data_IF_821319844099
#
_entry.id   IF_821319844099
#
_cell.length_a   1.000
_cell.length_b   1.000
_cell.length_c   1.000
_cell.angle_alpha   90.00
_cell.angle_beta   90.00
_cell.angle_gamma   90.00
#
_symmetry.space_group_name_H-M   'P 1'
#
loop_
_entity.id
_entity.type
_entity.pdbx_description
1 polymer ?
#
# COMPACT_ATOMS: atom_id res chain seq x y z
N UNK A 1 -46.06 34.31 18.71
CA UNK A 1 -45.15 35.22 17.83
C UNK A 1 -44.19 35.50 19.02
N UNK A 2 -42.66 35.04 18.52
CA UNK A 2 -41.94 34.91 17.06
C UNK A 2 -41.14 34.14 17.25
N UNK A 3 -40.68 33.44 16.88
CA UNK A 3 -39.76 32.27 16.80
C UNK A 3 -38.30 32.69 16.53
N UNK A 4 -37.33 32.51 17.00
CA UNK A 4 -36.28 32.89 16.89
C UNK A 4 -35.19 32.22 15.97
N UNK A 5 -35.25 32.07 14.73
CA UNK A 5 -34.95 31.49 13.68
C UNK A 5 -32.96 31.24 13.49
N UNK A 6 -32.55 30.24 13.85
CA UNK A 6 -32.05 29.14 13.26
C UNK A 6 -31.29 30.07 11.94
N UNK A 7 -30.28 31.06 12.36
CA UNK A 7 -29.44 32.06 11.18
C UNK A 7 -28.02 30.62 11.71
N UNK A 8 -27.49 30.33 12.91
CA UNK A 8 -26.15 29.89 12.81
C UNK A 8 -26.35 28.54 12.05
N UNK A 9 -27.08 27.35 12.79
CA UNK A 9 -26.53 26.23 11.56
C UNK A 9 -26.62 26.16 9.67
N UNK A 10 -27.78 27.57 9.39
CA UNK A 10 -27.69 27.62 7.73
C UNK A 10 -26.54 28.19 7.04
N UNK A 11 -25.85 29.32 7.97
CA UNK A 11 -24.51 29.40 7.52
C UNK A 11 -23.44 29.02 7.32
N UNK A 12 -23.69 27.12 8.41
CA UNK A 12 -22.08 27.09 8.43
C UNK A 12 -22.55 25.68 7.66
N UNK A 13 -23.30 25.14 6.79
CA UNK A 13 -24.13 24.44 5.63
C UNK A 13 -23.41 25.11 4.33
N UNK A 14 -23.34 26.30 4.41
CA UNK A 14 -23.33 27.27 3.21
C UNK A 14 -21.58 27.17 3.30
N UNK A 15 -20.70 27.65 4.01
CA UNK A 15 -19.74 27.25 4.60
C UNK A 15 -18.53 26.08 3.78
N UNK A 16 -19.29 25.25 4.10
CA UNK A 16 -18.69 23.92 4.12
C UNK A 16 -19.32 23.08 2.56
N UNK A 17 -20.74 23.74 1.95
CA UNK A 17 -21.08 24.12 0.95
C UNK A 17 -20.12 24.82 -0.08
N UNK A 18 -19.37 25.36 0.26
CA UNK A 18 -18.15 26.20 -0.08
C UNK A 18 -16.93 25.67 -0.72
N UNK A 19 -16.38 24.58 -0.10
CA UNK A 19 -15.16 23.80 0.09
C UNK A 19 -15.65 22.30 -0.70
N UNK A 20 -17.45 22.08 -0.81
CA UNK A 20 -17.51 20.22 -1.52
C UNK A 20 -18.59 20.85 -2.01
N UNK A 21 -19.34 21.13 -2.72
CA UNK A 21 -20.62 21.05 -3.56
C UNK A 21 -21.65 19.63 -2.95
N UNK A 22 -22.54 19.69 -2.18
CA UNK A 22 -23.32 18.83 -1.93
C UNK A 22 -23.26 17.92 -0.63
N UNK A 23 -22.21 18.62 0.29
CA UNK A 23 -21.64 18.09 1.68
C UNK A 23 -22.38 18.89 2.93
N UNK A 24 -22.41 20.13 2.50
CA UNK A 24 -22.40 21.07 4.03
C UNK A 24 -24.03 21.00 4.77
N UNK A 25 -24.89 20.52 4.25
CA UNK A 25 -26.19 19.64 5.11
C UNK A 25 -25.85 18.88 5.73
N UNK A 26 -25.05 17.97 5.35
CA UNK A 26 -25.19 16.56 6.38
C UNK A 26 -23.75 16.97 7.67
N UNK A 27 -22.65 17.80 7.32
CA UNK A 27 -21.98 17.58 8.51
C UNK A 27 -22.52 19.14 9.13
N UNK A 28 -23.01 20.52 8.37
CA UNK A 28 -23.70 21.19 8.95
C UNK A 28 -25.03 20.98 9.97
N UNK A 29 -25.93 19.56 9.77
CA UNK A 29 -26.69 19.27 10.58
C UNK A 29 -26.61 18.31 11.64
N UNK A 30 -25.52 17.71 11.56
CA UNK A 30 -24.59 17.00 12.73
C UNK A 30 -24.08 18.01 14.03
N UNK A 31 -23.08 18.94 13.33
CA UNK A 31 -22.57 19.89 14.25
C UNK A 31 -23.89 20.88 14.69
N UNK A 32 -24.63 20.97 14.09
CA UNK A 32 -25.98 21.94 14.76
C UNK A 32 -26.78 21.20 15.79
N UNK A 33 -26.83 19.86 15.60
CA UNK A 33 -27.22 18.80 16.99
C UNK A 33 -26.49 18.76 18.17
N UNK A 34 -24.86 18.78 17.53
CA UNK A 34 -23.61 19.12 18.94
C UNK A 34 -23.81 19.78 19.75
N UNK A 35 -23.79 21.39 19.04
CA UNK A 35 -23.68 22.89 19.66
C UNK A 35 -25.48 23.13 20.18
N UNK A 36 -26.06 22.38 19.77
CA UNK A 36 -27.72 23.35 20.34
C UNK A 36 -27.88 22.34 21.58
N UNK A 37 -27.12 21.80 22.15
CA UNK A 37 -26.76 21.32 23.85
C UNK A 37 -25.97 22.49 24.86
N UNK A 38 -25.22 22.98 23.91
CA UNK A 38 -24.49 24.02 24.81
C UNK A 38 -24.48 25.69 24.24
N UNK A 39 -25.65 26.01 23.75
CA UNK A 39 -25.93 27.38 23.67
C UNK A 39 -25.54 28.39 24.50
N UNK A 40 -24.69 28.65 24.75
CA UNK A 40 -24.07 30.25 25.85
C UNK A 40 -22.79 29.66 25.59
N UNK A 41 -22.12 30.76 24.56
CA UNK A 41 -20.83 31.02 24.81
C UNK A 41 -19.44 29.65 23.66
N UNK A 42 -19.83 29.54 22.29
CA UNK A 42 -18.90 29.06 21.42
C UNK A 42 -18.84 30.05 20.60
N UNK A 43 -17.00 30.25 20.82
CA UNK A 43 -16.44 31.41 20.16
C UNK A 43 -16.62 30.98 18.81
N UNK A 44 -16.25 31.46 17.91
CA UNK A 44 -16.21 31.82 16.24
C UNK A 44 -15.24 30.56 15.74
N UNK A 45 -14.15 30.86 16.65
CA UNK A 45 -12.75 29.75 16.36
C UNK A 45 -12.99 28.13 16.44
N UNK A 46 -13.47 28.20 18.13
CA UNK A 46 -13.90 27.21 18.55
C UNK A 46 -14.88 26.02 17.75
N UNK A 47 -16.09 26.69 17.00
CA UNK A 47 -16.77 26.05 16.21
C UNK A 47 -15.90 25.95 15.05
N UNK A 48 -15.21 26.71 14.51
CA UNK A 48 -14.33 26.42 13.35
C UNK A 48 -13.14 24.94 13.39
N UNK A 49 -12.37 25.01 14.93
CA UNK A 49 -11.76 23.80 14.86
C UNK A 49 -12.59 22.90 15.04
N UNK A 50 -13.87 22.88 15.77
CA UNK A 50 -14.64 21.32 16.04
C UNK A 50 -15.44 21.17 14.69
N UNK A 51 -15.47 21.96 13.34
CA UNK A 51 -15.89 21.74 12.38
C UNK A 51 -15.14 21.09 11.36
N UNK A 52 -13.39 21.50 11.17
CA UNK A 52 -12.46 20.62 10.90
C UNK A 52 -12.30 19.64 11.18
N UNK A 53 -12.63 19.08 12.98
CA UNK A 53 -12.42 17.60 13.58
C UNK A 53 -13.74 16.80 12.58
N UNK A 54 -14.67 17.51 12.46
CA UNK A 54 -16.06 16.71 12.07
C UNK A 54 -15.48 16.43 10.46
N UNK A 55 -15.31 17.20 10.45
CA UNK A 55 -15.04 16.81 8.32
C UNK A 55 -14.02 15.76 8.26
N UNK A 56 -13.35 16.01 9.42
CA UNK A 56 -12.01 14.84 8.99
C UNK A 56 -12.12 13.62 9.03
N UNK A 57 -13.25 13.41 10.14
CA UNK A 57 -13.13 12.12 10.87
C UNK A 57 -14.79 11.30 9.99
N UNK A 58 -15.43 12.03 9.58
CA UNK A 58 -16.73 11.83 8.89
C UNK A 58 -16.54 10.26 7.91
N UNK A 59 -15.28 10.26 6.95
CA UNK A 59 -15.22 9.24 6.50
C UNK A 59 -15.30 8.05 6.94
N UNK A 60 -13.98 8.18 8.22
CA UNK A 60 -13.58 7.38 9.30
C UNK A 60 -15.02 6.02 10.22
N UNK A 61 -15.97 7.73 10.38
CA UNK A 61 -17.11 6.90 11.10
C UNK A 61 -17.93 6.59 9.97
N UNK A 62 -17.87 6.68 8.86
CA UNK A 62 -18.68 6.13 8.00
C UNK A 62 -18.30 4.58 7.33
N UNK A 63 -16.95 4.63 7.16
CA UNK A 63 -16.21 2.85 7.39
C UNK A 63 -16.41 2.46 8.75
N UNK A 64 -16.94 2.73 9.69
CA UNK A 64 -16.91 2.16 11.00
C UNK A 64 -18.58 1.60 10.56
N UNK A 65 -19.35 2.13 10.52
CA UNK A 65 -20.42 1.88 10.39
C UNK A 65 -21.41 1.51 8.74
N UNK A 66 -19.86 0.91 8.05
CA UNK A 66 -20.20 0.25 6.91
C UNK A 66 -21.44 -0.97 7.00
N UNK A 67 -22.51 -1.09 6.22
CA UNK A 67 -23.20 -2.03 6.97
C UNK A 67 -24.06 -2.27 7.99
N UNK A 68 -24.31 -0.54 8.67
CA UNK A 68 -25.19 -0.21 9.14
C UNK A 68 -25.09 -0.68 10.90
N UNK A 69 -23.71 -1.77 10.98
CA UNK A 69 -23.41 -2.01 12.24
C UNK A 69 -21.74 -1.44 12.66
N UNK A 70 -21.85 -0.89 13.47
CA UNK A 70 -20.72 -0.56 14.65
C UNK A 70 -20.28 -1.47 15.48
N UNK A 71 -18.82 -2.67 15.12
CA UNK A 71 -18.46 -3.35 15.81
C UNK A 71 -17.76 -2.85 17.08
N UNK A 72 -17.44 -3.33 18.47
CA UNK A 72 -16.74 -3.68 19.23
C UNK A 72 -15.44 -2.78 18.74
N UNK A 73 -14.85 -3.97 17.86
CA UNK A 73 -13.49 -3.30 17.10
C UNK A 73 -13.36 -2.48 16.36
N UNK A 74 -14.30 -1.68 15.40
CA UNK A 74 -14.28 -0.93 14.69
C UNK A 74 -14.10 0.29 15.04
N UNK A 75 -14.96 0.57 16.53
CA UNK A 75 -15.65 1.78 17.77
C UNK A 75 -13.86 2.03 18.75
N UNK A 76 -13.23 1.07 18.72
CA UNK A 76 -11.61 0.83 19.11
C UNK A 76 -10.77 1.37 18.06
N UNK A 77 -10.75 0.93 16.90
CA UNK A 77 -9.96 1.66 15.52
C UNK A 77 -9.94 3.20 15.56
N UNK A 78 -11.47 3.60 15.14
CA UNK A 78 -11.87 4.59 15.39
C UNK A 78 -11.58 5.73 16.60
N UNK A 79 -11.48 5.57 17.79
CA UNK A 79 -10.84 5.81 18.73
C UNK A 79 -9.37 6.16 18.88
N UNK A 80 -8.67 5.02 18.48
CA UNK A 80 -7.13 5.34 18.19
C UNK A 80 -6.80 5.83 17.13
N UNK A 81 -7.36 5.85 15.91
CA UNK A 81 -7.12 6.77 14.67
C UNK A 81 -7.49 8.68 15.38
N UNK A 82 -8.18 8.48 15.72
CA UNK A 82 -9.17 10.01 16.03
C UNK A 82 -7.99 10.37 17.37
N UNK A 83 -7.25 10.01 18.23
CA UNK A 83 -6.02 10.48 19.42
C UNK A 83 -5.14 10.25 17.83
N UNK A 84 -4.40 9.79 16.97
CA UNK A 84 -3.46 9.97 16.76
C UNK A 84 -3.40 10.90 15.21
N UNK A 85 -4.88 11.18 15.06
CA UNK A 85 -5.01 12.97 13.95
C UNK A 85 -5.03 14.16 14.56
N UNK A 86 -5.67 14.11 16.18
CA UNK A 86 -6.31 14.96 16.88
C UNK A 86 -5.36 14.67 18.31
N UNK A 87 -4.45 14.72 18.71
CA UNK A 87 -3.85 14.41 19.80
C UNK A 87 -4.16 15.78 20.70
N UNK A 88 -4.29 16.64 20.78
CA UNK A 88 -4.81 17.67 21.10
C UNK A 88 -6.14 17.93 22.25
N UNK A 89 -6.93 16.67 21.37
CA UNK A 89 -7.80 16.42 21.48
C UNK A 89 -8.33 14.85 22.49
N UNK A 90 -8.35 15.72 24.38
CA UNK A 90 -8.48 15.08 25.31
C UNK A 90 -9.84 13.79 25.16
N UNK A 91 -9.26 12.58 26.06
CA UNK A 91 -10.54 11.45 25.74
C UNK A 91 -11.24 11.80 26.16
N UNK A 92 -11.72 12.49 26.88
CA UNK A 92 -13.58 12.78 27.22
C UNK A 92 -13.92 13.26 26.08
N UNK A 93 -13.51 14.46 25.30
CA UNK A 93 -13.83 15.46 24.09
C UNK A 93 -14.14 14.00 23.38
N UNK A 94 -13.48 13.31 23.05
CA UNK A 94 -13.57 12.36 21.86
C UNK A 94 -14.46 11.46 22.01
N UNK A 95 -14.59 11.22 23.65
CA UNK A 95 -15.56 9.65 23.15
C UNK A 95 -16.68 10.45 22.88
N UNK A 96 -17.12 11.83 23.76
CA UNK A 96 -18.45 13.42 23.11
C UNK A 96 -18.59 13.27 21.78
N UNK A 97 -17.43 13.29 21.49
CA UNK A 97 -17.86 13.65 19.61
C UNK A 97 -17.42 12.18 19.29
N UNK A 98 -17.24 11.12 19.34
CA UNK A 98 -17.58 9.69 18.92
C UNK A 98 -18.63 9.18 19.20
N UNK A 99 -19.90 9.67 20.81
CA UNK A 99 -20.95 9.18 20.53
C UNK A 99 -22.19 9.38 19.62
N UNK A 100 -21.77 10.74 19.31
CA UNK A 100 -22.75 11.75 18.25
C UNK A 100 -22.55 11.17 16.85
N UNK A 101 -21.60 10.17 16.46
CA UNK A 101 -21.46 9.69 14.61
C UNK A 101 -22.21 9.21 14.15
N UNK A 102 -23.14 8.05 14.98
CA UNK A 102 -24.07 7.79 14.55
C UNK A 102 -25.13 8.18 13.68
N UNK A 103 -25.60 9.45 14.27
CA UNK A 103 -26.33 10.42 13.56
C UNK A 103 -25.63 11.18 12.48
N UNK A 104 -24.60 11.04 12.02
CA UNK A 104 -23.45 11.80 11.15
C UNK A 104 -23.52 11.21 9.58
N UNK A 105 -24.84 10.75 9.25
CA UNK A 105 -24.84 9.52 8.16
C UNK A 105 -23.87 10.29 6.80
N UNK A 106 -23.10 9.83 6.32
CA UNK A 106 -22.03 9.83 5.57
C UNK A 106 -21.94 9.02 4.58
N UNK A 107 -22.42 8.57 3.18
CA UNK A 107 -22.54 7.42 2.05
C UNK A 107 -21.07 7.52 1.66
N UNK A 108 -20.78 6.16 1.72
CA UNK A 108 -19.85 5.98 0.46
C UNK A 108 -19.43 6.61 -0.29
N UNK A 109 -20.23 7.17 -1.85
CA UNK A 109 -20.29 8.14 -2.57
C UNK A 109 -19.72 9.17 -2.12
N UNK A 110 -19.82 10.03 -1.01
CA UNK A 110 -19.48 11.10 0.04
C UNK A 110 -18.26 11.47 0.55
N UNK A 111 -17.67 9.91 1.09
CA UNK A 111 -16.69 9.31 1.91
C UNK A 111 -15.62 9.73 0.62
N UNK A 112 -15.50 8.70 -0.78
CA UNK A 112 -14.92 8.75 -1.69
C UNK A 112 -14.43 10.09 -2.48
N UNK A 113 -15.95 10.96 -2.51
CA UNK A 113 -15.59 12.56 -3.08
C UNK A 113 -14.60 13.13 -2.07
N UNK A 114 -14.05 12.89 -1.11
CA UNK A 114 -13.06 13.75 -0.15
C UNK A 114 -11.72 13.15 -0.44
N UNK A 115 -11.31 12.31 -1.13
CA UNK A 115 -10.29 11.66 -1.85
C UNK A 115 -9.49 12.91 -2.83
N UNK A 116 -10.75 13.36 -3.47
CA UNK A 116 -10.42 14.13 -5.05
C UNK A 116 -9.51 15.71 -4.33
N UNK A 117 -10.11 16.12 -3.15
CA UNK A 117 -9.82 17.25 -2.24
C UNK A 117 -8.62 17.47 -1.45
N UNK A 118 -7.97 16.23 -1.80
CA UNK A 118 -6.33 15.89 -0.56
C UNK A 118 -5.41 16.75 -2.08
N UNK A 119 -4.52 17.18 -0.80
CA UNK A 119 -3.60 18.42 -1.94
C UNK A 119 -2.82 17.22 -2.23
N UNK A 120 -2.34 16.14 -1.60
CA UNK A 120 -1.41 15.31 -2.62
C UNK A 120 -1.38 14.01 -2.35
N UNK A 121 -1.23 12.95 -3.42
CA UNK A 121 -1.25 11.37 -3.48
C UNK A 121 -0.68 10.85 -2.04
N UNK A 122 0.33 11.67 -1.35
CA UNK A 122 0.70 10.67 0.19
C UNK A 122 -0.40 10.99 0.95
N UNK A 123 -0.98 12.07 1.08
CA UNK A 123 -2.25 12.90 2.09
C UNK A 123 -3.45 11.68 1.92
N UNK A 124 -3.69 10.93 0.44
CA UNK A 124 -4.69 10.71 -0.11
C UNK A 124 -4.44 8.96 0.36
N UNK A 125 -2.80 8.81 0.66
CA UNK A 125 -3.07 7.37 0.99
C UNK A 125 -2.60 6.99 2.18
N UNK A 126 -2.23 7.93 3.33
CA UNK A 126 -2.21 8.12 4.62
C UNK A 126 -3.91 7.94 4.89
N UNK A 127 -4.78 8.69 4.55
CA UNK A 127 -6.10 9.01 5.02
C UNK A 127 -6.90 7.29 3.96
N UNK A 128 -6.70 6.71 3.23
CA UNK A 128 -6.96 5.50 2.53
C UNK A 128 -6.56 4.57 3.27
N UNK A 129 -5.73 4.59 4.37
CA UNK A 129 -4.79 3.79 4.85
C UNK A 129 -5.49 3.80 6.25
N UNK A 130 -5.79 4.69 7.13
CA UNK A 130 -6.73 4.72 8.06
C UNK A 130 -7.93 4.32 7.79
N UNK A 131 -8.48 4.63 7.07
CA UNK A 131 -9.92 4.79 6.68
C UNK A 131 -9.94 2.67 6.89
N UNK A 132 -9.10 2.41 6.01
CA UNK A 132 -9.23 0.85 5.59
C UNK A 132 -8.85 0.11 6.84
N UNK A 133 -7.85 0.52 8.04
CA UNK A 133 -7.40 0.08 9.30
C UNK A 133 -8.98 0.03 10.15
N UNK A 134 -10.08 0.72 10.05
CA UNK A 134 -10.96 0.87 10.42
C UNK A 134 -12.45 -0.30 9.89
N UNK A 135 -12.32 -0.15 8.27
CA UNK A 135 -13.01 -1.07 8.09
C UNK A 135 -12.60 -2.94 8.02
N UNK A 136 -10.96 -2.88 7.89
CA UNK A 136 -10.75 -4.24 8.26
C UNK A 136 -10.25 -4.24 9.66
N UNK A 137 -11.19 -4.07 11.22
CA UNK A 137 -11.29 -4.25 12.44
C UNK A 137 -11.77 -5.87 12.32
N UNK A 138 -12.53 -5.76 11.50
CA UNK A 138 -13.36 -7.38 11.76
C UNK A 138 -13.33 -8.36 10.83
N UNK A 139 -12.04 -8.65 10.48
CA UNK A 139 -11.61 -9.55 8.97
C UNK A 139 -12.22 -10.46 9.17
N UNK A 140 -12.78 -10.88 7.74
CA UNK A 140 -12.85 -10.74 6.62
C UNK A 140 -13.61 -9.49 6.32
N UNK A 141 -13.37 -8.72 5.23
CA UNK A 141 -14.51 -7.76 5.32
C UNK A 141 -15.81 -8.84 4.56
N UNK A 142 -17.11 -8.29 4.78
CA UNK A 142 -18.42 -8.69 4.35
C UNK A 142 -18.79 -8.09 3.38
N UNK A 143 -19.87 -8.77 2.29
CA UNK A 143 -20.14 -8.46 1.29
C UNK A 143 -20.79 -6.66 1.33
N UNK A 144 -21.36 -6.36 2.25
CA UNK A 144 -21.80 -5.38 2.75
C UNK A 144 -20.64 -4.30 2.61
N UNK A 145 -19.44 -4.76 3.50
CA UNK A 145 -18.45 -3.62 3.20
C UNK A 145 -17.54 -3.60 2.26
N UNK A 146 -17.29 -4.38 1.82
CA UNK A 146 -17.03 -4.66 0.37
C UNK A 146 -17.36 -4.07 -0.43
N UNK A 147 -19.04 -4.23 -0.93
CA UNK A 147 -19.49 -2.84 -1.72
C UNK A 147 -19.65 -1.50 -1.24
N UNK A 148 -19.61 -0.72 0.11
CA UNK A 148 -19.19 -0.13 0.26
C UNK A 148 -18.07 0.70 -0.04
N UNK A 149 -16.88 -0.23 0.66
CA UNK A 149 -15.35 -0.20 -0.17
C UNK A 149 -15.53 0.67 -1.66
N UNK A 150 -16.28 -0.30 -2.54
CA UNK A 150 -16.29 0.10 -3.89
C UNK A 150 -16.45 1.04 -4.37
N UNK A 151 -17.63 1.15 -3.69
CA UNK A 151 -18.65 2.86 -4.19
C UNK A 151 -17.63 4.04 -3.85
N UNK A 152 -16.99 4.09 -2.14
CA UNK A 152 -15.56 4.73 -2.02
C UNK A 152 -15.13 4.97 -3.18
N UNK A 153 -14.16 4.12 -3.80
CA UNK A 153 -13.49 3.97 -4.94
C UNK A 153 -13.78 4.48 -5.87
N UNK A 154 -15.19 3.77 -6.51
CA UNK A 154 -15.60 4.59 -7.65
C UNK A 154 -15.73 6.37 -7.60
N UNK A 155 -16.06 6.76 -6.27
CA UNK A 155 -16.89 8.18 -6.32
C UNK A 155 -15.23 8.70 -5.74
N UNK A 156 -13.90 8.30 -5.62
CA UNK A 156 -12.57 9.06 -4.96
C UNK A 156 -12.16 9.88 -6.04
N UNK A 157 -12.26 9.42 -7.73
CA UNK A 157 -11.68 10.37 -8.40
C UNK A 157 -10.04 9.66 -8.64
N UNK A 158 -9.89 8.38 -7.45
CA UNK A 158 -8.03 8.17 -7.91
C UNK A 158 -8.41 7.05 -8.35
N UNK A 159 -7.02 6.89 -9.47
CA UNK A 159 -6.92 5.50 -10.31
C UNK A 159 -7.04 4.11 -9.11
N UNK A 160 -7.17 3.22 -10.19
CA UNK A 160 -7.80 2.20 -9.32
C UNK A 160 -5.81 1.28 -8.46
N UNK A 161 -4.88 1.72 -9.42
CA UNK A 161 -4.16 1.38 -8.94
C UNK A 161 -3.68 1.68 -7.45
N UNK A 162 -4.06 3.15 -7.55
CA UNK A 162 -4.00 3.94 -5.89
C UNK A 162 -5.05 2.99 -4.47
N UNK A 163 -6.14 1.90 -5.17
CA UNK A 163 -6.62 1.49 -4.07
C UNK A 163 -5.92 -0.22 -4.54
N UNK A 164 -6.02 -0.60 -5.33
CA UNK A 164 -5.20 -1.63 -5.36
C UNK A 164 -3.58 -1.60 -4.66
N UNK A 165 -2.97 -0.85 -4.38
CA UNK A 165 -1.77 -0.30 -3.16
C UNK A 165 -2.34 -0.27 -2.04
N UNK A 166 -3.32 0.58 -1.58
CA UNK A 166 -3.88 0.34 -0.98
C UNK A 166 -4.50 -0.84 0.46
N UNK A 167 -4.91 -1.69 -0.60
CA UNK A 167 -5.47 -3.17 -0.28
C UNK A 167 -4.34 -3.80 -0.25
N UNK A 168 -3.23 -3.87 -0.95
CA UNK A 168 -2.00 -4.58 -0.69
C UNK A 168 -1.90 -4.43 0.62
N UNK A 169 -2.23 -3.64 1.58
CA UNK A 169 -1.24 -3.57 3.24
C UNK A 169 -2.35 -4.25 4.33
N UNK A 170 -3.32 -4.48 3.72
CA UNK A 170 -4.67 -4.99 4.44
C UNK A 170 -5.20 -6.70 3.49
N UNK A 171 -5.00 -7.11 2.38
CA UNK A 171 -5.76 -7.96 1.46
C UNK A 171 -3.80 -8.62 0.66
N UNK A 172 -3.88 -9.90 1.10
CA UNK A 172 -2.91 -10.35 0.90
C UNK A 172 -3.53 -11.07 -0.92
N UNK A 173 -3.28 -10.60 -1.79
CA UNK A 173 -3.73 -10.85 -3.27
C UNK A 173 -3.48 -12.52 -2.99
N UNK A 174 -4.39 -13.71 -3.33
CA UNK A 174 -4.77 -14.49 -2.64
C UNK A 174 -3.97 -15.72 -3.51
N UNK A 175 -2.88 -15.12 -4.54
CA UNK A 175 -1.42 -15.25 -5.24
C UNK A 175 -0.66 -14.24 -4.73
N UNK A 176 0.23 -14.73 -3.87
CA UNK A 176 1.37 -13.79 -3.80
C UNK A 176 1.65 -14.82 -5.63
N UNK A 177 2.33 -13.14 -6.22
CA UNK A 177 3.07 -13.56 -7.45
C UNK A 177 4.11 -14.47 -7.46
N UNK A 178 4.01 -15.99 -7.60
CA UNK A 178 5.08 -16.93 -7.68
C UNK A 178 5.49 -15.95 -9.20
N UNK A 179 6.69 -15.40 -9.39
CA UNK A 179 6.90 -14.26 -10.64
C UNK A 179 6.31 -15.03 -11.67
N UNK A 180 5.30 -14.25 -12.49
CA UNK A 180 5.07 -14.78 -13.53
C UNK A 180 5.54 -15.70 -14.56
N UNK A 181 7.42 -15.41 -14.71
CA UNK A 181 8.41 -16.05 -15.30
C UNK A 181 8.28 -18.10 -14.27
N UNK A 182 8.38 -17.61 -13.02
CA UNK A 182 8.32 -18.88 -12.03
C UNK A 182 6.89 -19.24 -12.72
N UNK A 183 5.83 -19.01 -12.66
CA UNK A 183 4.16 -19.72 -13.19
C UNK A 183 4.60 -20.32 -14.40
N UNK A 184 4.80 -19.80 -15.29
CA UNK A 184 5.40 -20.07 -16.78
C UNK A 184 6.21 -21.35 -16.66
N UNK A 185 7.40 -21.07 -15.66
CA UNK A 185 8.14 -22.08 -15.87
C UNK A 185 7.82 -23.30 -14.80
N UNK A 186 7.24 -23.53 -14.07
CA UNK A 186 6.11 -24.33 -13.34
C UNK A 186 5.34 -25.50 -14.29
N UNK A 187 4.15 -24.47 -14.90
CA UNK A 187 3.70 -25.19 -16.31
C UNK A 187 4.39 -25.35 -17.32
N UNK A 188 5.66 -25.12 -17.66
CA UNK A 188 6.23 -25.98 -18.99
C UNK A 188 6.97 -26.88 -17.92
N UNK A 189 7.09 -27.30 -16.92
CA UNK A 189 7.48 -29.04 -16.20
C UNK A 189 6.37 -29.21 -15.94
N UNK A 190 4.82 -29.01 -16.10
CA UNK A 190 3.75 -29.53 -15.43
C UNK A 190 3.66 -29.89 -14.24
N UNK A 191 4.11 -28.58 -13.48
CA UNK A 191 4.27 -29.07 -12.04
C UNK A 191 2.82 -27.58 -11.53
N UNK A 192 2.27 -27.81 -10.28
CA UNK A 192 1.28 -26.95 -9.35
C UNK A 192 2.30 -25.85 -9.46
N UNK A 193 1.73 -24.75 -8.64
CA UNK A 193 2.32 -23.45 -8.13
C UNK A 193 2.74 -23.39 -6.50
N UNK A 194 2.78 -24.38 -6.10
CA UNK A 194 3.25 -24.64 -4.74
C UNK A 194 4.05 -26.03 -5.14
N UNK A 195 5.18 -26.58 -6.08
CA UNK A 195 6.28 -27.17 -6.13
C UNK A 195 6.97 -27.25 -5.86
N UNK A 196 7.29 -28.27 -4.98
CA UNK A 196 8.74 -27.93 -3.87
C UNK A 196 10.03 -27.86 -4.78
N UNK A 197 11.24 -27.42 -4.59
CA UNK A 197 12.70 -27.33 -5.02
C UNK A 197 12.89 -28.85 -5.46
N UNK A 198 12.22 -29.90 -4.53
CA UNK A 198 12.76 -31.49 -4.96
C UNK A 198 11.43 -32.12 -6.24
N UNK A 199 10.47 -31.62 -5.98
CA UNK A 199 10.01 -31.70 -6.94
C UNK A 199 9.99 -31.44 -8.27
N UNK A 200 10.37 -30.58 -8.40
CA UNK A 200 11.16 -29.20 -9.80
C UNK A 200 12.50 -30.21 -9.92
N UNK A 201 12.92 -30.83 -9.03
CA UNK A 201 14.47 -31.74 -9.48
C UNK A 201 13.85 -33.00 -10.51
N UNK A 202 13.08 -33.63 -9.53
CA UNK A 202 12.15 -34.57 -10.10
C UNK A 202 11.64 -34.70 -11.50
N UNK A 203 10.85 -33.69 -11.57
CA UNK A 203 10.24 -33.65 -13.04
C UNK A 203 11.09 -32.95 -14.01
N UNK A 204 12.18 -32.29 -13.42
CA UNK A 204 13.47 -32.40 -14.75
C UNK A 204 14.05 -33.12 -15.29
N UNK A 205 14.55 -34.33 -14.42
CA UNK A 205 15.16 -35.26 -14.12
C UNK A 205 14.33 -36.41 -15.50
N UNK A 206 13.00 -36.57 -15.08
CA UNK A 206 11.87 -37.14 -15.69
C UNK A 206 11.56 -36.97 -17.22
N UNK A 207 11.63 -35.52 -17.14
CA UNK A 207 11.89 -34.73 -18.53
C UNK A 207 12.88 -35.01 -19.34
N UNK A 208 14.20 -35.16 -18.50
CA UNK A 208 15.83 -35.04 -19.39
C UNK A 208 15.36 -36.54 -19.82
N UNK A 209 14.89 -37.44 -18.96
CA UNK A 209 15.00 -38.85 -19.41
C UNK A 209 14.25 -39.26 -20.89
N UNK A 210 12.79 -38.20 -20.70
CA UNK A 210 11.88 -39.10 -21.78
C UNK A 210 12.63 -37.70 -23.23
N UNK A 211 13.21 -36.67 -23.22
CA UNK A 211 13.28 -36.25 -24.22
C UNK A 211 15.43 -36.60 -24.58
N UNK A 212 15.68 -37.05 -24.12
CA UNK A 212 17.23 -37.55 -24.35
C UNK A 212 17.52 -37.97 -25.91
N UNK A 213 18.05 -37.51 -26.24
CA UNK A 213 18.69 -37.62 -27.54
C UNK A 213 19.04 -39.47 -28.12
N UNK A 214 20.00 -39.78 -27.11
CA UNK A 214 19.91 -41.25 -26.91
C UNK A 214 18.65 -42.10 -26.91
N UNK A 215 17.87 -41.88 -26.52
CA UNK A 215 16.49 -42.30 -26.67
C UNK A 215 15.60 -42.50 -27.79
N UNK A 216 15.94 -41.33 -28.74
CA UNK A 216 15.23 -40.66 -29.74
C UNK A 216 16.26 -40.96 -30.96
N UNK A 217 17.32 -41.99 -30.71
CA UNK A 217 17.94 -42.54 -32.01
C UNK A 217 17.15 -43.10 -33.45
N UNK A 218 16.31 -43.86 -32.65
CA UNK A 218 15.66 -44.69 -33.69
C UNK A 218 14.52 -44.08 -33.68
N UNK A 219 14.02 -43.09 -33.75
CA UNK A 219 12.62 -42.25 -34.01
C UNK A 219 12.59 -41.43 -35.25
N UNK A 220 11.64 -41.63 -36.00
CA UNK A 220 11.48 -40.21 -37.44
C UNK A 220 12.69 -38.97 -36.64
N UNK A 221 12.75 -38.34 -38.02
CA UNK A 221 13.50 -36.93 -37.85
C UNK A 221 12.54 -36.19 -37.62
N UNK A 222 11.66 -35.91 -37.83
CA UNK A 222 10.08 -35.10 -37.54
C UNK A 222 10.30 -34.87 -35.72
N UNK A 223 9.92 -36.19 -35.22
CA UNK A 223 9.91 -36.40 -33.82
C UNK A 223 10.82 -35.94 -33.08
N UNK A 224 12.19 -36.55 -33.67
CA UNK A 224 13.44 -35.76 -33.14
C UNK A 224 13.61 -34.14 -33.16
N UNK A 225 13.29 -33.60 -33.61
CA UNK A 225 13.42 -32.25 -33.78
C UNK A 225 12.48 -31.85 -32.56
N UNK A 226 10.72 -32.29 -32.64
CA UNK A 226 9.97 -31.87 -31.76
C UNK A 226 10.88 -32.08 -29.79
N UNK A 227 11.24 -33.26 -29.75
CA UNK A 227 11.82 -33.28 -28.66
C UNK A 227 12.68 -32.68 -28.41
N UNK A 228 13.74 -32.52 -29.07
CA UNK A 228 14.81 -31.71 -29.44
C UNK A 228 14.34 -30.16 -28.73
N UNK A 229 13.53 -29.76 -29.86
CA UNK A 229 12.39 -27.96 -28.87
C UNK A 229 11.86 -28.27 -27.72
N UNK A 230 11.31 -29.36 -27.43
CA UNK A 230 10.99 -29.68 -25.77
C UNK A 230 12.17 -29.52 -24.94
N UNK A 231 13.19 -30.19 -24.88
CA UNK A 231 14.02 -30.38 -24.40
C UNK A 231 15.02 -28.93 -24.34
N UNK A 232 14.50 -28.07 -24.57
CA UNK A 232 15.38 -26.65 -24.70
C UNK A 232 14.45 -25.52 -24.17
N UNK A 233 13.30 -26.23 -24.13
CA UNK A 233 12.05 -24.97 -23.46
C UNK A 233 12.56 -25.89 -22.00
N UNK A 234 12.38 -26.81 -21.67
CA UNK A 234 12.09 -27.26 -20.00
C UNK A 234 13.57 -27.06 -19.50
N UNK A 235 14.82 -27.28 -20.32
CA UNK A 235 16.06 -26.45 -19.62
C UNK A 235 15.91 -25.08 -19.82
N UNK A 236 15.25 -24.01 -20.59
CA UNK A 236 15.34 -22.55 -20.31
C UNK A 236 14.45 -22.61 -19.04
N UNK A 237 13.31 -23.54 -18.77
CA UNK A 237 12.42 -23.09 -17.51
C UNK A 237 12.95 -23.65 -16.57
N UNK A 238 14.02 -25.09 -16.58
CA UNK A 238 14.55 -25.35 -15.29
C UNK A 238 15.46 -24.32 -14.89
N UNK A 239 16.10 -23.61 -16.21
CA UNK A 239 16.98 -22.62 -15.46
C UNK A 239 16.74 -21.33 -14.79
N UNK A 240 15.31 -21.09 -15.50
CA UNK A 240 14.29 -19.89 -14.74
C UNK A 240 14.55 -20.23 -12.88
N UNK A 241 13.41 -21.50 -13.10
CA UNK A 241 13.26 -22.17 -11.66
C UNK A 241 15.06 -22.41 -11.03
N UNK A 242 15.56 -22.45 -11.61
CA UNK A 242 16.82 -22.47 -10.90
C UNK A 242 17.81 -21.23 -10.39
N UNK A 243 17.49 -20.58 -11.51
CA UNK A 243 18.09 -19.03 -10.70
C UNK A 243 16.99 -18.37 -9.87
N UNK A 244 15.94 -18.50 -10.10
CA UNK A 244 14.52 -18.46 -8.94
C UNK A 244 15.42 -19.44 -7.49
N UNK A 245 15.58 -20.68 -7.52
CA UNK A 245 15.81 -21.72 -6.88
C UNK A 245 17.16 -21.97 -6.29
N UNK A 246 18.26 -20.94 -6.63
CA UNK A 246 19.23 -20.05 -5.51
C UNK A 246 18.54 -19.44 -4.34
N UNK A 247 17.14 -19.50 -4.36
CA UNK A 247 16.75 -18.33 -3.50
C UNK A 247 15.17 -18.46 -3.32
N UNK A 248 14.53 -20.23 -3.19
CA UNK A 248 13.19 -20.30 -3.21
C UNK A 248 12.78 -21.68 -2.21
N UNK A 249 13.64 -21.56 -0.99
CA UNK A 249 12.63 -22.44 0.05
C UNK A 249 11.37 -22.01 0.85
N UNK A 250 11.68 -20.73 0.74
CA UNK A 250 10.84 -19.89 2.00
C UNK A 250 9.55 -19.39 1.40
N UNK A 251 8.17 -19.75 2.24
CA UNK A 251 7.20 -19.20 1.33
C UNK A 251 7.27 -17.42 1.98
N UNK A 252 8.27 -16.97 2.23
CA UNK A 252 8.30 -15.83 2.32
C UNK A 252 9.17 -14.50 0.94
N UNK A 253 9.47 -15.23 0.06
CA UNK A 253 10.02 -14.68 -1.19
C UNK A 253 9.39 -13.77 -1.85
N UNK A 254 9.74 -12.58 -2.49
CA UNK A 254 9.10 -11.46 -2.29
C UNK A 254 8.31 -10.45 -1.87
N UNK A 255 8.65 -11.06 -0.31
CA UNK A 255 8.14 -9.83 0.43
C UNK A 255 8.99 -9.38 1.65
N UNK A 256 8.73 -8.33 1.99
CA UNK A 256 9.55 -7.88 3.00
C UNK A 256 8.95 -7.31 4.24
N UNK A 257 9.50 -7.37 4.92
CA UNK A 257 9.10 -6.63 6.67
C UNK A 257 10.09 -5.21 6.65
N UNK A 258 9.69 -4.40 7.84
CA UNK A 258 10.79 -3.49 8.32
C UNK A 258 10.73 -4.13 9.98
N UNK A 259 12.26 -4.10 10.05
CA UNK A 259 12.46 -4.06 11.25
C UNK A 259 12.34 -3.29 12.24
N UNK A 260 12.47 -3.77 13.98
CA UNK A 260 12.06 -2.59 15.17
C UNK A 260 12.80 -1.25 14.85
N UNK A 261 13.28 -1.14 13.63
CA UNK A 261 14.42 -0.13 13.75
C UNK A 261 13.56 1.07 12.65
N UNK A 262 12.78 0.72 11.82
CA UNK A 262 12.22 0.18 10.51
C UNK A 262 13.27 0.39 9.11
N UNK A 263 14.16 -0.08 9.69
CA UNK A 263 14.70 -0.52 7.81
C UNK A 263 13.89 -1.83 7.49
N UNK A 264 13.90 -1.72 5.90
CA UNK A 264 13.86 -2.77 5.13
C UNK A 264 14.32 -3.75 5.02
N UNK A 265 13.51 -4.96 5.61
CA UNK A 265 14.51 -6.44 5.56
C UNK A 265 13.89 -7.13 4.59
N UNK A 266 14.52 -8.36 4.44
CA UNK A 266 13.82 -9.30 3.20
C UNK A 266 13.42 -10.46 4.14
N UNK A 267 12.18 -10.57 3.71
CA UNK A 267 11.11 -11.65 4.70
C UNK A 267 11.80 -13.22 5.30
N UNK A 268 12.61 -13.42 3.82
CA UNK A 268 13.18 -14.87 3.88
C UNK A 268 14.26 -14.54 5.22
N UNK A 269 14.72 -13.64 5.72
CA UNK A 269 16.08 -13.33 6.78
C UNK A 269 14.98 -12.96 8.31
N UNK A 270 13.74 -13.33 7.94
CA UNK A 270 12.66 -13.57 9.47
C UNK A 270 12.99 -14.62 10.30
N UNK A 271 13.22 -14.36 11.85
CA UNK A 271 13.40 -15.50 12.57
C UNK A 271 11.86 -15.27 13.67
N UNK A 272 11.70 -16.12 14.61
CA UNK A 272 10.62 -16.30 15.45
C UNK A 272 10.87 -15.38 16.59
N UNK A 273 10.27 -14.67 16.90
CA UNK A 273 10.51 -13.26 18.12
C UNK A 273 11.36 -12.24 17.11
N UNK A 274 11.24 -11.38 16.12
CA UNK A 274 11.45 -10.91 15.72
C UNK A 274 10.73 -9.53 15.95
N UNK A 275 10.72 -8.37 16.14
CA UNK A 275 9.72 -7.66 16.59
C UNK A 275 9.92 -6.79 15.21
N UNK A 276 8.63 -6.50 14.57
CA UNK A 276 8.72 -5.62 13.37
C UNK A 276 7.38 -4.64 13.39
N UNK A 277 7.74 -3.52 12.69
CA UNK A 277 7.53 -2.02 12.57
C UNK A 277 6.30 -2.57 11.67
N UNK A 278 5.43 -1.76 11.79
CA UNK A 278 3.85 -1.74 11.09
C UNK A 278 4.43 -0.66 10.42
N UNK A 279 3.92 -0.72 8.86
CA UNK A 279 4.22 0.41 8.18
C UNK A 279 3.41 1.61 7.99
N UNK A 280 1.86 0.97 8.23
CA UNK A 280 0.63 2.01 8.65
C UNK A 280 0.96 2.78 9.57
N UNK A 281 1.23 2.11 10.75
CA UNK A 281 0.71 2.76 12.05
C UNK A 281 2.23 2.38 12.74
N UNK A 282 3.07 2.43 12.17
CA UNK A 282 4.05 2.26 13.22
C UNK A 282 4.45 1.70 14.74
N UNK A 283 3.60 0.53 14.70
CA UNK A 283 3.61 -0.11 16.17
C UNK A 283 4.27 -0.94 15.99
N UNK A 284 5.43 -1.46 17.02
CA UNK A 284 6.06 -2.66 17.30
C UNK A 284 4.71 -4.28 17.38
N UNK A 285 5.43 -5.18 16.10
CA UNK A 285 4.77 -6.31 16.19
C UNK A 285 5.71 -7.17 16.75
N UNK A 286 5.45 -8.15 17.63
CA UNK A 286 6.59 -9.39 17.84
C UNK A 286 5.88 -10.61 17.08
N UNK A 287 7.18 -11.25 16.27
CA UNK A 287 6.34 -12.31 15.54
C UNK A 287 5.97 -13.34 16.12
N UNK A 288 4.82 -14.38 16.07
CA UNK A 288 4.49 -15.30 16.81
C UNK A 288 5.93 -16.66 16.81
N UNK A 289 6.15 -17.30 17.65
CA UNK A 289 6.50 -18.41 17.96
C UNK A 289 6.49 -19.69 16.53
N UNK A 290 5.39 -19.69 15.66
CA UNK A 290 4.75 -20.49 14.41
C UNK A 290 5.56 -19.54 13.64
N UNK A 291 6.26 -20.70 12.68
CA UNK A 291 6.69 -20.25 11.06
C UNK A 291 5.09 -19.68 9.75
N UNK A 292 4.02 -19.77 10.80
CA UNK A 292 3.09 -19.06 9.87
C UNK A 292 3.34 -17.32 9.45
N UNK A 293 4.35 -16.79 9.58
CA UNK A 293 4.23 -15.21 9.47
C UNK A 293 3.35 -14.67 8.36
N UNK A 294 3.35 -15.31 7.55
CA UNK A 294 2.99 -14.65 6.31
C UNK A 294 1.42 -13.93 6.67
N UNK A 295 0.97 -14.25 7.32
CA UNK A 295 -0.55 -14.11 7.46
C UNK A 295 -0.13 -12.30 8.59
N UNK A 296 1.11 -12.70 9.27
CA UNK A 296 1.09 -12.02 10.40
C UNK A 296 0.66 -10.37 10.68
N UNK A 297 0.15 -9.92 11.18
CA UNK A 297 -0.64 -8.68 11.28
C UNK A 297 -0.34 -7.60 12.56
N UNK A 298 -0.32 -6.64 11.81
CA UNK A 298 -0.41 -5.18 13.30
C UNK A 298 -1.56 -5.63 14.03
N UNK A 299 -1.50 -5.78 15.45
CA UNK A 299 -2.23 -5.74 16.48
C UNK A 299 -3.33 -4.33 16.44
N UNK A 300 -2.95 -3.47 15.91
CA UNK A 300 -3.58 -2.31 15.92
C UNK A 300 -4.22 -1.69 15.11
N UNK A 301 -4.03 -2.03 13.81
CA UNK A 301 -4.33 -1.35 12.14
C UNK A 301 -4.73 -2.87 11.49
N UNK A 302 -4.59 -3.74 12.33
CA UNK A 302 -4.96 -4.93 11.03
C UNK A 302 -4.15 -5.37 9.35
N UNK A 303 -3.01 -4.21 9.41
CA UNK A 303 -2.27 -4.20 8.17
C UNK A 303 -1.38 -5.38 8.03
N UNK A 304 -1.05 -5.72 7.27
CA UNK A 304 -0.18 -6.77 7.10
C UNK A 304 1.47 -6.59 7.40
N UNK A 305 2.40 -7.29 8.27
CA UNK A 305 3.51 -7.48 8.99
C UNK A 305 4.76 -7.72 7.48
N UNK A 306 4.27 -8.22 6.79
CA UNK A 306 4.76 -8.79 5.58
C UNK A 306 4.19 -8.04 4.27
N UNK A 307 4.80 -7.77 3.44
CA UNK A 307 4.29 -6.57 2.69
C UNK A 307 4.94 -7.25 0.89
N UNK A 308 3.94 -7.08 -0.09
CA UNK A 308 4.90 -7.54 -0.86
C UNK A 308 5.81 -6.67 -2.14
N UNK A 309 7.01 -6.62 -2.32
CA UNK A 309 8.18 -5.80 -2.88
C UNK A 309 7.18 -4.31 -3.63
N UNK A 310 6.39 -5.35 -4.49
CA UNK A 310 5.50 -4.25 -5.43
C UNK A 310 5.03 -3.02 -5.16
N UNK A 311 4.83 -2.93 -3.74
CA UNK A 311 4.56 -1.74 -2.55
C UNK A 311 5.74 -0.57 -3.06
N UNK A 312 6.96 -1.17 -2.69
CA UNK A 312 7.97 -0.53 -3.08
C UNK A 312 8.51 -0.10 -4.80
N UNK A 313 8.14 -0.38 -5.30
CA UNK A 313 8.35 0.09 -7.08
C UNK A 313 7.75 0.89 -7.32
N UNK A 314 6.45 1.68 -6.64
CA UNK A 314 5.73 2.73 -7.12
C UNK A 314 6.22 4.24 -6.74
N UNK A 315 7.18 4.25 -5.98
CA UNK A 315 7.76 5.61 -5.49
C UNK A 315 8.52 6.11 -6.76
N UNK A 316 7.88 6.95 -7.90
CA UNK A 316 8.64 7.79 -8.69
C UNK A 316 8.82 7.82 -9.68
N UNK A 317 8.68 8.79 -10.85
CA UNK A 317 9.42 8.23 -12.39
C UNK A 317 10.48 7.93 -12.53
N UNK A 318 10.33 6.85 -13.23
CA UNK A 318 11.86 6.48 -13.50
C UNK A 318 13.10 7.05 -14.21
N UNK A 319 13.61 7.85 -13.35
CA UNK A 319 15.32 7.92 -13.61
C UNK A 319 15.88 7.17 -14.18
N UNK A 320 15.50 6.81 -15.69
CA UNK A 320 16.22 5.38 -16.61
C UNK A 320 17.35 6.38 -17.07
N UNK A 321 18.41 6.12 -15.78
CA UNK A 321 20.01 6.56 -16.21
C UNK A 321 20.70 5.67 -16.92
N UNK A 322 21.30 6.03 -18.15
CA UNK A 322 21.55 5.03 -19.40
C UNK A 322 23.12 5.28 -19.19
N UNK A 323 23.25 4.03 -18.13
CA UNK A 323 25.18 3.91 -18.38
C UNK A 323 25.50 4.03 -19.83
N UNK A 324 25.76 5.13 -20.13
CA UNK A 324 26.84 5.07 -22.23
C UNK A 324 28.07 5.17 -20.63
N UNK A 325 28.87 4.34 -20.59
CA UNK A 325 30.02 3.51 -20.91
C UNK A 325 31.20 4.90 -21.20
N UNK A 326 31.51 5.98 -20.81
CA UNK A 326 32.56 6.76 -20.57
C UNK A 326 34.18 5.86 -20.99
N UNK A 327 34.49 6.02 -22.14
CA UNK A 327 36.26 5.29 -22.85
C UNK A 327 37.48 5.96 -21.82
N UNK A 328 37.96 5.35 -20.96
CA UNK A 328 39.17 6.51 -20.56
C UNK A 328 39.78 6.65 -21.60
N UNK A 329 40.41 7.52 -21.80
CA UNK A 329 41.66 8.17 -23.00
C UNK A 329 42.80 7.76 -22.31
N UNK A 330 43.65 6.82 -23.03
CA UNK A 330 45.17 6.32 -22.64
C UNK A 330 45.88 7.45 -23.05
N UNK A 331 47.06 7.91 -22.35
CA UNK A 331 48.21 9.38 -22.68
C UNK A 331 48.99 8.31 -23.80
N UNK A 332 48.88 9.51 -24.61
CA UNK A 332 50.22 9.20 -25.42
C UNK A 332 50.95 10.73 -25.56
N UNK A 333 52.23 10.58 -25.27
CA UNK A 333 53.63 11.57 -25.30
C UNK A 333 53.57 12.39 -26.65
N UNK A 334 53.68 13.40 -27.43
CA UNK A 334 55.03 13.80 -27.70
C UNK A 334 55.03 14.95 -27.58
N UNK A 335 56.62 15.84 -27.99
CA UNK A 335 56.68 17.56 -27.69
C UNK A 335 56.75 18.22 -29.08
N UNK A 336 57.04 19.40 -29.12
CA UNK A 336 57.71 20.13 -29.84
C UNK A 336 56.83 21.93 -29.87
N UNK A 337 57.52 22.54 -29.10
CA UNK A 337 59.11 23.51 -29.53
C UNK A 337 58.14 24.35 -30.41
N UNK A 338 58.25 26.27 -30.24
CA UNK A 338 59.25 27.30 -30.23
C UNK A 338 58.12 28.52 -29.54
N UNK A 339 58.38 29.32 -28.81
CA UNK A 339 59.13 30.03 -28.77
C UNK A 339 58.71 31.72 -29.53
N UNK A 340 59.19 32.65 -29.32
CA UNK A 340 59.08 33.92 -28.10
C UNK A 340 58.30 35.37 -28.54
N UNK A 341 57.75 36.12 -27.55
CA UNK A 341 57.87 37.61 -27.60
C UNK A 341 57.74 38.33 -26.51
N UNK A 342 58.30 39.45 -26.20
CA UNK A 342 58.71 40.21 -25.28
C UNK A 342 57.79 41.13 -24.35
N UNK A 343 57.81 41.89 -23.53
CA UNK A 343 57.78 43.09 -23.40
C UNK A 343 56.50 43.10 -22.73
N UNK A 344 56.01 44.66 -21.61
CA UNK A 344 57.24 45.55 -20.64
C UNK A 344 56.44 45.38 -19.05
N UNK A 345 57.17 46.11 -18.43
CA UNK A 345 56.82 46.94 -17.07
C UNK A 345 55.87 47.81 -17.04
N UNK A 346 55.09 47.81 -16.00
CA UNK A 346 55.10 49.14 -14.99
C UNK A 346 55.14 48.76 -13.63
N UNK A 347 55.64 49.58 -12.43
CA UNK A 347 55.46 49.87 -11.02
C UNK A 347 54.37 50.04 -10.32
N UNK A 348 54.32 49.90 -9.29
CA UNK A 348 54.57 50.56 -7.81
C UNK A 348 53.01 51.31 -7.65
N UNK A 349 52.04 51.22 -6.60
CA UNK A 349 52.34 51.76 -5.17
C UNK A 349 51.37 50.97 -4.52
#
# INVERSE_FOLDING_TARGET
MNVGKTASGAAIGAAVGSLLPGLGTIIGGAIGAWIGRQADAADEEMENQLQIVVATLAPFVAAANAGGHTSSLRRKRLDVTTAAWFPDLNATARKAILRQFPAVGMDASSAGAIFSTMPDAPTAMHYALRMLSILYADRPLSEVDTNWLMEVAGASGMPVEFWQTALGYYERSDTLPVSADRQAALEQLGLPVDATSDDIKVAYRNAAATYHPDRLAQVPDAVRRLAEDKMKLINQSYGVLRRSGSQCDSPFDGLFAADSSGKVIDAARLAAGHTLLCLVCGQKNRLPSTEKWIQSRCGICSALLLLPKSILSDSGPSARKGRTRAKRPSPSSTASRRTPTKSAAKRRR
#
